data_IF_742702072757
#
_entry.id   IF_742702072757
#
_cell.length_a   1.000
_cell.length_b   1.000
_cell.length_c   1.000
_cell.angle_alpha   90.00
_cell.angle_beta   90.00
_cell.angle_gamma   90.00
#
_symmetry.space_group_name_H-M   'P 1'
#
loop_
_entity.id
_entity.type
_entity.pdbx_description
1 polymer ?
#
# COMPACT_ATOMS: atom_id res chain seq x y z
N UNK A 1 27.14 -25.88 38.74
CA UNK A 1 26.37 -24.76 39.38
C UNK A 1 26.94 -23.38 38.92
N UNK A 2 26.33 -22.58 38.11
CA UNK A 2 27.14 -21.29 37.56
C UNK A 2 26.86 -20.03 38.42
N UNK A 3 27.85 -19.38 38.44
CA UNK A 3 27.99 -18.53 39.25
C UNK A 3 27.75 -17.27 38.30
N UNK A 4 26.52 -16.69 38.16
CA UNK A 4 26.58 -15.49 37.42
C UNK A 4 27.04 -14.54 38.09
N UNK A 5 27.85 -13.79 37.60
CA UNK A 5 28.78 -12.34 38.60
C UNK A 5 27.80 -11.24 37.99
N UNK A 6 27.27 -10.43 39.04
CA UNK A 6 26.41 -9.69 39.06
C UNK A 6 27.32 -8.31 39.10
N UNK A 7 26.89 -7.44 37.94
CA UNK A 7 27.53 -6.37 37.97
C UNK A 7 26.99 -5.14 39.04
N UNK A 8 27.93 -4.52 39.37
CA UNK A 8 27.14 -3.21 40.12
C UNK A 8 27.77 -1.85 39.79
N UNK A 9 26.68 -0.80 40.09
CA UNK A 9 27.47 0.91 39.46
C UNK A 9 28.80 0.82 40.77
N UNK A 10 29.68 1.52 39.93
CA UNK A 10 31.14 2.18 40.89
C UNK A 10 30.25 3.97 41.48
N UNK A 11 29.00 3.84 41.21
CA UNK A 11 28.44 5.75 41.32
C UNK A 11 27.12 5.38 42.26
N UNK A 12 26.49 4.68 42.20
CA UNK A 12 25.75 3.85 43.46
C UNK A 12 25.44 2.13 43.39
N UNK A 13 25.56 2.20 44.92
CA UNK A 13 25.39 0.43 45.38
C UNK A 13 24.37 0.28 45.08
N UNK A 14 23.03 0.87 44.37
CA UNK A 14 21.57 0.94 44.98
C UNK A 14 21.26 0.38 44.02
N UNK A 15 21.56 -0.84 42.74
CA UNK A 15 20.82 -1.90 41.73
C UNK A 15 21.67 -2.68 41.34
N UNK A 16 22.17 -4.09 41.16
CA UNK A 16 22.94 -4.91 40.63
C UNK A 16 22.08 -5.52 39.09
N UNK A 17 23.02 -5.64 38.19
CA UNK A 17 22.40 -5.96 36.91
C UNK A 17 23.20 -7.13 36.62
N UNK A 18 22.31 -7.43 35.32
CA UNK A 18 22.67 -9.03 35.27
C UNK A 18 23.91 -9.21 33.81
N UNK A 19 24.06 -8.02 33.39
CA UNK A 19 24.82 -7.80 31.96
C UNK A 19 24.64 -6.08 32.06
N UNK A 20 26.53 -5.96 31.20
CA UNK A 20 26.87 -4.25 31.11
C UNK A 20 25.73 -3.45 30.68
N UNK A 21 24.81 -3.99 29.23
CA UNK A 21 23.70 -3.65 28.59
C UNK A 21 22.91 -2.56 29.59
N UNK A 22 22.13 -3.63 31.18
CA UNK A 22 21.42 -3.54 31.52
C UNK A 22 22.39 -1.70 32.73
N UNK A 23 23.27 -2.08 32.89
CA UNK A 23 24.20 -1.20 33.47
C UNK A 23 24.66 0.24 32.84
N UNK A 24 24.79 -0.07 31.41
CA UNK A 24 24.86 1.28 30.90
C UNK A 24 23.67 2.19 30.71
N UNK A 25 22.40 0.91 30.47
CA UNK A 25 21.13 2.52 30.23
C UNK A 25 20.65 2.67 32.12
N UNK A 26 20.79 1.79 32.58
CA UNK A 26 20.99 2.58 34.52
C UNK A 26 21.74 3.66 34.14
N UNK A 27 22.67 3.70 33.89
CA UNK A 27 24.05 5.06 34.26
C UNK A 27 23.74 6.00 33.12
N UNK A 28 22.72 5.88 31.76
CA UNK A 28 22.64 6.86 30.88
C UNK A 28 20.82 7.75 31.74
N UNK A 29 20.20 6.90 32.55
CA UNK A 29 19.27 8.00 32.75
C UNK A 29 19.56 8.59 33.90
N UNK A 30 20.43 7.25 34.89
CA UNK A 30 20.23 8.26 36.75
C UNK A 30 21.33 9.41 36.64
N UNK A 31 22.65 8.93 35.92
CA UNK A 31 23.85 10.19 35.95
C UNK A 31 24.28 10.74 35.04
N UNK A 32 23.55 11.02 33.57
CA UNK A 32 23.70 12.05 32.35
C UNK A 32 23.24 12.80 32.56
N UNK A 33 24.03 14.03 32.85
CA UNK A 33 23.70 15.22 33.29
C UNK A 33 23.12 15.63 31.92
N UNK A 34 21.72 16.26 32.17
CA UNK A 34 21.26 16.79 30.84
C UNK A 34 21.91 18.22 30.26
N UNK A 35 23.02 18.05 29.85
CA UNK A 35 23.53 19.44 29.15
C UNK A 35 23.05 19.54 27.28
N UNK A 36 21.80 20.85 27.73
CA UNK A 36 21.68 21.35 26.25
C UNK A 36 22.79 21.77 25.68
N UNK A 37 23.57 21.55 24.50
CA UNK A 37 24.00 21.73 23.76
C UNK A 37 23.96 20.69 22.68
N UNK A 38 23.44 21.46 21.33
CA UNK A 38 23.55 20.37 20.62
C UNK A 38 24.57 19.73 19.49
N UNK A 39 24.79 18.66 19.84
CA UNK A 39 25.18 17.35 19.06
C UNK A 39 24.44 16.68 18.66
N UNK A 40 23.60 17.35 16.79
CA UNK A 40 22.80 15.94 16.48
C UNK A 40 23.44 14.71 16.03
N UNK A 41 22.93 13.98 16.92
CA UNK A 41 23.36 12.51 17.24
C UNK A 41 22.14 11.89 15.91
N UNK A 42 21.91 11.73 14.58
CA UNK A 42 21.39 11.11 13.97
C UNK A 42 20.82 10.30 14.20
N UNK A 43 19.54 10.58 14.72
CA UNK A 43 18.47 9.52 15.00
C UNK A 43 18.09 9.30 13.93
N UNK A 44 18.23 7.63 13.31
CA UNK A 44 17.41 7.39 12.07
C UNK A 44 16.25 7.90 12.21
N UNK A 45 15.71 8.98 11.89
CA UNK A 45 14.08 9.97 11.64
C UNK A 45 13.91 8.15 10.57
N UNK A 46 13.14 7.32 10.76
CA UNK A 46 12.18 5.82 9.77
C UNK A 46 10.96 7.42 9.99
N UNK A 47 10.94 7.85 8.90
CA UNK A 47 10.04 8.69 8.91
C UNK A 47 8.45 7.97 8.22
N UNK A 48 7.90 7.46 9.51
CA UNK A 48 7.19 6.81 9.83
C UNK A 48 5.78 6.93 8.31
N UNK A 49 5.07 6.30 7.70
CA UNK A 49 3.99 6.50 7.15
C UNK A 49 2.73 5.63 7.91
N UNK A 50 1.90 7.38 7.32
CA UNK A 50 0.65 7.29 7.77
C UNK A 50 -0.69 6.38 6.91
N UNK A 51 -1.61 5.51 7.13
CA UNK A 51 -2.73 5.54 7.49
C UNK A 51 -3.36 6.83 6.92
N UNK A 52 -4.33 6.98 5.48
CA UNK A 52 -5.35 7.93 5.16
C UNK A 52 -5.94 7.72 5.99
N UNK A 53 -6.93 6.84 6.42
CA UNK A 53 -8.02 6.14 6.30
C UNK A 53 -8.70 5.92 8.06
N UNK A 54 -7.41 5.21 8.77
CA UNK A 54 -7.13 5.03 10.00
C UNK A 54 -6.90 6.40 10.78
N UNK A 55 -7.58 6.87 11.67
CA UNK A 55 -6.99 7.55 12.61
C UNK A 55 -5.77 7.27 13.60
N UNK A 56 -5.09 7.84 13.62
CA UNK A 56 -3.28 7.66 14.09
C UNK A 56 -2.60 6.02 13.79
N UNK A 57 -3.07 6.09 12.43
CA UNK A 57 -2.31 4.38 12.73
C UNK A 57 -1.10 4.96 11.69
N UNK A 58 0.36 4.34 12.09
CA UNK A 58 1.23 4.96 11.97
C UNK A 58 2.46 3.64 11.52
N UNK A 59 3.11 3.12 10.40
CA UNK A 59 3.66 2.35 10.42
C UNK A 59 5.81 2.41 9.79
N UNK A 60 6.25 1.24 10.35
CA UNK A 60 7.44 1.72 10.23
C UNK A 60 8.03 2.14 8.82
N UNK A 61 7.28 1.64 7.77
CA UNK A 61 7.43 1.24 6.19
C UNK A 61 5.93 0.99 5.33
N UNK A 62 6.21 1.32 3.70
CA UNK A 62 5.38 1.47 3.41
C UNK A 62 4.51 -0.13 3.32
N UNK A 63 5.33 -1.06 3.61
CA UNK A 63 4.56 -2.33 3.45
C UNK A 63 4.35 -2.69 4.66
N UNK A 64 4.34 -2.37 5.41
CA UNK A 64 3.37 -2.56 6.60
C UNK A 64 1.89 -2.05 6.87
N UNK A 65 2.47 -0.65 5.66
CA UNK A 65 1.22 -0.11 5.70
C UNK A 65 -0.03 -0.21 4.81
N UNK A 66 1.15 -0.70 3.71
CA UNK A 66 -0.18 -2.19 2.35
C UNK A 66 -0.42 -3.22 2.84
N UNK A 67 0.20 -3.89 3.62
CA UNK A 67 -0.56 -4.77 5.12
C UNK A 67 -1.60 -4.77 5.50
N UNK A 68 -1.59 -3.13 6.22
CA UNK A 68 -2.73 -3.13 6.83
C UNK A 68 -3.70 -2.61 6.28
N UNK A 69 -3.42 -2.26 4.68
CA UNK A 69 -5.41 -1.52 3.91
C UNK A 69 -5.35 -2.99 3.18
N UNK A 70 -4.54 -4.00 3.28
CA UNK A 70 -5.12 -5.27 2.50
C UNK A 70 -6.08 -6.16 3.54
N UNK A 71 -5.87 -5.80 5.14
CA UNK A 71 -6.49 -6.75 6.07
C UNK A 71 -7.83 -5.89 6.68
N UNK A 72 -7.25 -4.48 6.68
CA UNK A 72 -8.51 -3.98 7.21
C UNK A 72 -9.32 -3.21 6.67
N UNK A 73 -8.60 -2.52 5.24
CA UNK A 73 -9.77 -1.86 3.96
C UNK A 73 -9.84 -2.57 3.02
N UNK A 74 -9.78 -3.87 3.08
CA UNK A 74 -10.01 -5.10 1.94
C UNK A 74 -11.42 -4.67 1.12
N UNK A 75 -12.55 -3.77 1.70
CA UNK A 75 -13.92 -3.44 1.09
C UNK A 75 -13.03 -1.98 0.83
N UNK A 76 -12.93 -1.28 0.85
CA UNK A 76 -12.40 0.24 0.84
C UNK A 76 -12.30 0.26 -0.67
N UNK A 77 -13.61 1.43 -1.46
CA UNK A 77 -13.57 1.52 -2.75
C UNK A 77 -14.13 2.75 -3.53
N UNK A 78 -14.11 3.61 -2.02
CA UNK A 78 -14.09 4.96 -2.87
C UNK A 78 -12.80 5.65 -3.03
N UNK A 79 -12.74 6.25 -4.33
CA UNK A 79 -11.55 6.55 -5.25
C UNK A 79 -10.90 7.57 -4.70
N UNK A 80 -9.69 7.96 -5.41
CA UNK A 80 -9.27 9.88 -4.25
C UNK A 80 -9.91 10.87 -4.74
N UNK A 81 -10.16 11.53 -3.76
CA UNK A 81 -10.91 13.05 -4.17
C UNK A 81 -10.04 13.82 -4.81
N UNK A 82 -10.83 14.64 -5.73
CA UNK A 82 -9.66 15.75 -6.24
C UNK A 82 -9.35 15.17 -7.64
N UNK A 83 -9.87 13.75 -7.81
CA UNK A 83 -10.06 13.66 -9.68
C UNK A 83 -10.72 14.54 -10.42
N UNK A 84 -10.19 14.91 -11.68
CA UNK A 84 -10.39 15.96 -12.50
C UNK A 84 -11.06 14.76 -13.97
N UNK A 85 -12.41 15.05 -13.46
CA UNK A 85 -12.81 14.14 -14.78
C UNK A 85 -13.11 14.61 -15.96
N UNK A 86 -12.43 13.07 -16.86
CA UNK A 86 -12.07 13.32 -18.32
C UNK A 86 -13.73 13.58 -19.24
N UNK A 87 -13.43 14.41 -20.70
CA UNK A 87 -14.44 14.57 -21.58
C UNK A 87 -14.81 13.21 -21.76
N UNK A 88 -16.37 13.37 -22.05
CA UNK A 88 -17.01 12.11 -22.66
C UNK A 88 -15.70 11.33 -23.57
N UNK A 89 -15.39 12.20 -24.51
CA UNK A 89 -14.72 11.71 -26.06
C UNK A 89 -13.83 11.01 -25.48
N UNK A 90 -12.70 11.51 -24.32
CA UNK A 90 -11.48 10.65 -23.70
C UNK A 90 -11.71 9.73 -23.28
N UNK A 91 -12.67 9.46 -22.25
CA UNK A 91 -13.39 8.24 -21.98
C UNK A 91 -13.77 7.14 -22.92
N UNK A 92 -14.51 7.38 -23.73
CA UNK A 92 -14.85 6.35 -25.12
C UNK A 92 -13.45 5.86 -25.59
N UNK A 93 -12.34 6.78 -26.27
CA UNK A 93 -11.60 6.33 -26.84
C UNK A 93 -10.48 5.80 -25.87
N UNK A 94 -10.99 5.80 -24.86
CA UNK A 94 -9.73 5.00 -23.79
C UNK A 94 -10.48 3.56 -23.71
N UNK A 95 -11.81 3.63 -23.57
CA UNK A 95 -12.37 2.03 -24.23
C UNK A 95 -12.13 1.64 -25.08
N UNK A 96 -12.29 1.94 -26.31
CA UNK A 96 -11.48 2.29 -27.96
C UNK A 96 -10.36 1.07 -27.36
N UNK A 97 -9.10 1.82 -26.92
CA UNK A 97 -8.17 1.54 -26.71
C UNK A 97 -7.91 0.20 -25.80
N UNK A 98 -8.98 0.10 -24.74
CA UNK A 98 -8.94 -1.16 -24.19
C UNK A 98 -9.25 -2.44 -24.65
N UNK A 99 -10.60 -2.14 -25.33
CA UNK A 99 -10.86 -3.31 -25.94
C UNK A 99 -10.21 -3.79 -27.53
N UNK A 100 -9.41 -2.78 -28.11
CA UNK A 100 -8.72 -3.03 -29.01
C UNK A 100 -7.13 -3.63 -28.11
N UNK A 101 -6.82 -3.87 -27.36
CA UNK A 101 -5.50 -4.04 -26.75
C UNK A 101 -5.80 -5.73 -26.19
N UNK A 102 -7.03 -5.74 -25.65
CA UNK A 102 -7.43 -6.81 -25.47
C UNK A 102 -8.12 -7.96 -26.37
N UNK A 103 -8.85 -7.37 -27.74
CA UNK A 103 -8.96 -8.35 -28.29
C UNK A 103 -7.19 -8.86 -29.33
N UNK A 104 -6.55 -7.98 -29.09
CA UNK A 104 -5.02 -8.26 -29.94
C UNK A 104 -4.25 -9.74 -29.02
N UNK A 105 -4.52 -8.93 -27.75
CA UNK A 105 -3.98 -10.77 -27.14
C UNK A 105 -4.51 -11.30 -26.87
N UNK A 106 -6.29 -11.59 -26.82
CA UNK A 106 -6.86 -12.85 -26.97
C UNK A 106 -7.37 -13.74 -28.27
N UNK A 107 -6.80 -12.83 -29.76
CA UNK A 107 -6.15 -13.43 -31.21
C UNK A 107 -5.39 -14.28 -31.63
N UNK A 108 -4.26 -13.55 -30.53
CA UNK A 108 -2.44 -14.02 -30.60
C UNK A 108 -2.96 -15.56 -29.84
N UNK A 109 -4.22 -15.76 -28.64
CA UNK A 109 -3.85 -16.45 -27.64
C UNK A 109 -4.82 -17.88 -28.16
N UNK A 110 -5.24 -17.86 -29.09
CA UNK A 110 -5.49 -18.89 -30.09
C UNK A 110 -4.55 -20.06 -29.64
N UNK A 111 -3.05 -19.63 -29.39
CA UNK A 111 -2.74 -21.42 -28.73
C UNK A 111 -1.98 -21.02 -27.44
N UNK A 112 -2.15 -20.08 -26.72
CA UNK A 112 -2.28 -19.92 -25.08
C UNK A 112 -3.19 -20.06 -24.27
N UNK A 113 -3.24 -21.21 -23.84
CA UNK A 113 -4.62 -21.27 -22.99
C UNK A 113 -4.07 -20.97 -21.68
N UNK A 114 -4.95 -19.80 -20.84
CA UNK A 114 -4.43 -19.55 -19.51
C UNK A 114 -4.40 -17.84 -19.51
N UNK A 115 -4.03 -17.71 -18.06
CA UNK A 115 -4.75 -16.18 -17.68
C UNK A 115 -3.92 -15.25 -18.52
N UNK A 116 -4.39 -14.43 -19.24
CA UNK A 116 -4.03 -13.58 -20.41
C UNK A 116 -4.02 -12.33 -19.30
N UNK A 117 -3.00 -11.13 -19.78
CA UNK A 117 -2.32 -10.06 -18.74
C UNK A 117 -2.44 -8.82 -20.03
N UNK A 118 -2.60 -7.77 -19.75
CA UNK A 118 -2.70 -6.44 -20.61
C UNK A 118 -2.11 -5.40 -19.73
N UNK A 119 -1.30 -4.42 -20.38
CA UNK A 119 -0.53 -3.56 -19.30
C UNK A 119 -1.10 -2.27 -20.20
N UNK A 120 -1.41 -0.92 -19.90
CA UNK A 120 -1.92 0.29 -20.95
C UNK A 120 -1.10 1.12 -19.90
N UNK A 121 -0.64 1.84 -20.31
CA UNK A 121 -0.53 3.26 -19.58
C UNK A 121 -1.77 4.22 -19.77
N UNK A 122 -2.43 4.80 -18.50
CA UNK A 122 -3.55 5.42 -18.08
C UNK A 122 -3.20 6.42 -16.96
N UNK A 123 -4.39 7.68 -17.43
CA UNK A 123 -4.29 8.41 -15.97
C UNK A 123 -5.50 7.91 -15.15
N UNK A 124 -5.55 7.80 -14.06
CA UNK A 124 -6.03 7.53 -12.55
C UNK A 124 -7.39 7.55 -13.29
N UNK A 125 -7.94 9.08 -13.59
CA UNK A 125 -9.46 10.15 -13.98
C UNK A 125 -9.70 9.04 -15.32
N UNK A 126 -9.11 8.42 -16.08
CA UNK A 126 -9.22 7.88 -17.21
C UNK A 126 -10.15 6.07 -16.85
N UNK A 127 -9.24 5.40 -15.98
CA UNK A 127 -9.42 4.51 -15.45
C UNK A 127 -11.17 4.87 -14.26
N UNK A 128 -11.16 5.83 -13.25
CA UNK A 128 -11.99 5.62 -12.55
C UNK A 128 -13.06 6.02 -13.55
N UNK A 129 -12.85 6.98 -14.86
CA UNK A 129 -13.96 7.45 -15.51
C UNK A 129 -14.81 6.21 -16.08
N UNK A 130 -14.06 4.93 -16.62
CA UNK A 130 -14.58 3.61 -16.90
C UNK A 130 -14.84 2.92 -16.01
N UNK A 131 -14.80 2.69 -14.86
CA UNK A 131 -14.95 2.05 -13.97
C UNK A 131 -15.37 2.69 -12.76
N UNK A 132 -15.76 3.48 -12.27
CA UNK A 132 -16.08 4.17 -11.12
C UNK A 132 -17.02 3.17 -10.24
N UNK A 133 -18.17 2.46 -10.83
CA UNK A 133 -19.38 2.20 -10.53
C UNK A 133 -19.03 0.40 -9.98
N UNK A 134 -17.81 0.10 -10.32
CA UNK A 134 -17.49 -0.98 -10.36
C UNK A 134 -16.40 -1.90 -10.02
N UNK A 135 -15.43 -0.34 -9.13
CA UNK A 135 -14.13 -0.31 -8.07
C UNK A 135 -14.77 -2.02 -6.75
N UNK A 136 -14.38 -2.57 -6.71
CA UNK A 136 -14.59 -3.51 -5.76
C UNK A 136 -13.30 -3.20 -4.43
N UNK A 137 -12.27 -2.27 -4.74
CA UNK A 137 -11.46 -2.47 -4.01
C UNK A 137 -10.34 -1.13 -4.33
N UNK A 138 -9.92 -0.03 -3.58
CA UNK A 138 -8.90 0.82 -3.99
C UNK A 138 -8.10 1.04 -2.52
N UNK A 139 -6.56 1.36 -2.77
CA UNK A 139 -5.62 1.03 -1.94
C UNK A 139 -5.02 2.48 -2.07
N UNK A 140 -5.20 3.60 -0.93
CA UNK A 140 -4.62 4.61 -0.65
C UNK A 140 -3.18 4.99 -1.21
N UNK A 141 -2.58 3.73 -0.16
CA UNK A 141 -1.02 4.04 0.55
C UNK A 141 -0.26 3.37 -1.16
N UNK A 142 -0.95 2.58 -2.13
CA UNK A 142 -0.43 2.19 -3.60
C UNK A 142 -0.97 2.53 -4.55
N UNK A 143 -1.96 3.57 -4.54
CA UNK A 143 -2.99 3.82 -5.83
C UNK A 143 -3.38 3.45 -6.68
N UNK A 144 -3.89 1.67 -5.81
CA UNK A 144 -4.22 0.70 -6.74
C UNK A 144 -5.70 0.08 -6.43
N UNK A 145 -5.92 0.22 -7.65
CA UNK A 145 -7.65 -0.03 -8.09
C UNK A 145 -7.60 -1.41 -8.27
N UNK A 146 -8.90 -2.11 -7.94
CA UNK A 146 -9.49 -3.68 -8.43
C UNK A 146 -10.82 -3.44 -8.61
N UNK A 147 -11.12 -4.11 -10.03
CA UNK A 147 -12.36 -4.64 -10.45
C UNK A 147 -12.46 -5.82 -10.60
N UNK A 148 -13.16 -6.62 -10.57
CA UNK A 148 -13.27 -7.75 -10.47
C UNK A 148 -14.64 -8.24 -11.21
N UNK A 149 -14.35 -9.23 -12.21
CA UNK A 149 -15.75 -9.47 -12.93
C UNK A 149 -15.35 -10.64 -12.75
N UNK A 150 -16.61 -11.39 -12.44
CA UNK A 150 -16.38 -12.85 -12.09
C UNK A 150 -18.00 -13.38 -12.75
N UNK A 151 -18.39 -15.18 -12.97
CA UNK A 151 -19.24 -15.39 -13.33
C UNK A 151 -20.53 -15.04 -14.13
N UNK A 152 -21.30 -15.59 -14.22
CA UNK A 152 -22.11 -15.67 -16.07
C UNK A 152 -22.58 -14.20 -16.68
N UNK A 153 -22.51 -13.24 -15.62
CA UNK A 153 -23.41 -12.09 -16.37
C UNK A 153 -21.88 -11.13 -16.54
N UNK A 154 -20.58 -11.51 -16.35
CA UNK A 154 -19.00 -10.94 -16.44
C UNK A 154 -18.93 -10.39 -17.84
N UNK A 155 -19.20 -11.23 -18.98
CA UNK A 155 -18.60 -10.57 -20.04
C UNK A 155 -19.60 -9.67 -20.61
N UNK A 156 -21.17 -9.74 -20.47
CA UNK A 156 -22.17 -8.94 -21.06
C UNK A 156 -21.89 -7.16 -19.71
N UNK A 157 -21.58 -7.56 -19.01
CA UNK A 157 -21.19 -6.45 -17.63
C UNK A 157 -19.79 -5.45 -17.86
N UNK A 158 -19.10 -6.34 -18.84
CA UNK A 158 -17.95 -5.57 -19.76
C UNK A 158 -18.55 -4.66 -20.95
N UNK A 159 -19.30 -5.84 -21.51
CA UNK A 159 -19.85 -5.47 -22.98
C UNK A 159 -20.72 -4.20 -22.62
N UNK A 160 -21.00 -3.90 -21.50
CA UNK A 160 -22.21 -2.51 -20.83
C UNK A 160 -20.98 -1.52 -20.58
N UNK A 161 -19.62 -1.85 -19.92
CA UNK A 161 -19.08 -0.93 -19.84
C UNK A 161 -18.03 -0.34 -20.92
N UNK A 162 -17.78 -0.95 -21.78
CA UNK A 162 -16.81 -0.63 -22.76
C UNK A 162 -18.18 0.02 -23.89
N UNK A 163 -19.22 -0.15 -24.15
CA UNK A 163 -20.47 -0.01 -25.18
C UNK A 163 -20.19 -0.64 -26.00
N UNK A 164 -19.43 -1.81 -26.06
CA UNK A 164 -18.98 -3.21 -27.31
C UNK A 164 -19.65 -4.52 -27.43
N UNK A 165 -20.46 -5.20 -27.03
CA UNK A 165 -20.73 -6.69 -27.02
C UNK A 165 -20.07 -7.53 -27.41
N UNK A 166 -19.06 -7.60 -28.22
CA UNK A 166 -17.68 -8.28 -29.26
C UNK A 166 -16.62 -7.80 -28.83
N UNK A 167 -16.58 -6.85 -27.72
CA UNK A 167 -14.97 -6.95 -26.66
C UNK A 167 -14.20 -7.47 -26.62
N UNK A 168 -14.77 -8.82 -26.18
CA UNK A 168 -13.62 -10.06 -26.50
C UNK A 168 -13.61 -10.91 -27.80
N UNK A 169 -14.11 -11.04 -28.51
CA UNK A 169 -14.21 -11.62 -29.98
C UNK A 169 -13.17 -11.11 -30.43
#
# INVERSE_FOLDING_TARGET
>A
MVQTDSIVSSLCKCKTFKNNKGLQLHWQRIHQSKNNNSIQISTSTYSRVFCKLCHKKSYKNKQGLSRHETVVHSHYNIPRAGLIPQPPKAINEFKDTLVHMIQIKLKISTREVGRQVIMIPCLESQFVGVFNGYIGRYSPSRGWYWCIFTGVGAYESLGQIFGDEKWGV
#
